data_IF_367655860469
#
_entry.id   IF_367655860469
#
_cell.length_a   1.000
_cell.length_b   1.000
_cell.length_c   1.000
_cell.angle_alpha   90.00
_cell.angle_beta   90.00
_cell.angle_gamma   90.00
#
_symmetry.space_group_name_H-M   'P 1'
#
loop_
_entity.id
_entity.type
_entity.pdbx_description
1 polymer ?
#
# COMPACT_ATOMS: atom_id res chain seq x y z
N UNK A 1 -10.11 -55.16 -7.36
CA UNK A 1 -10.41 -54.60 -5.75
C UNK A 1 -10.52 -53.28 -6.18
N UNK A 2 -11.85 -53.16 -6.45
CA UNK A 2 -12.26 -51.11 -6.76
C UNK A 2 -12.33 -50.71 -5.61
N UNK A 3 -11.81 -49.63 -5.08
CA UNK A 3 -11.88 -48.73 -3.86
C UNK A 3 -12.69 -47.58 -4.63
N UNK A 4 -14.62 -47.46 -4.63
CA UNK A 4 -15.02 -46.57 -4.21
C UNK A 4 -14.85 -45.71 -2.88
N UNK A 5 -14.16 -44.48 -3.50
CA UNK A 5 -14.03 -43.67 -2.30
C UNK A 5 -15.57 -42.51 -2.07
N UNK A 6 -16.54 -42.79 -0.90
CA UNK A 6 -17.41 -42.53 -0.82
C UNK A 6 -17.15 -41.39 -0.60
N UNK A 7 -17.34 -39.89 -1.58
CA UNK A 7 -17.59 -38.74 -0.93
C UNK A 7 -18.46 -38.51 -0.23
N UNK A 8 -17.95 -38.53 1.26
CA UNK A 8 -19.26 -37.70 2.20
C UNK A 8 -18.97 -36.54 2.26
N UNK A 9 -20.55 -36.34 1.79
CA UNK A 9 -21.61 -35.01 1.26
C UNK A 9 -21.96 -34.49 2.70
N UNK A 10 -20.12 -33.88 3.28
CA UNK A 10 -20.77 -33.84 4.77
C UNK A 10 -21.81 -32.17 4.05
N UNK A 11 -23.04 -32.38 4.33
CA UNK A 11 -23.73 -31.37 4.01
C UNK A 11 -23.73 -30.83 5.56
N UNK A 12 -22.75 -29.57 5.45
CA UNK A 12 -22.54 -28.55 6.33
C UNK A 12 -24.09 -28.06 6.53
N UNK A 13 -24.29 -27.78 7.53
CA UNK A 13 -25.89 -26.97 8.10
C UNK A 13 -25.24 -25.28 7.74
N UNK A 14 -25.64 -24.76 7.92
CA UNK A 14 -25.40 -22.92 7.54
C UNK A 14 -24.27 -22.54 8.25
N UNK A 15 -23.16 -22.47 7.10
CA UNK A 15 -21.86 -22.18 7.66
C UNK A 15 -22.30 -20.37 8.21
N UNK A 16 -22.00 -20.33 9.46
CA UNK A 16 -22.38 -18.71 9.75
C UNK A 16 -21.21 -18.01 9.09
N UNK A 17 -21.91 -17.08 8.06
CA UNK A 17 -20.13 -16.53 7.22
C UNK A 17 -19.62 -15.22 8.45
N UNK A 18 -18.54 -15.43 8.56
CA UNK A 18 -17.72 -14.26 9.46
C UNK A 18 -17.88 -12.95 8.54
N UNK A 19 -18.85 -12.24 8.97
CA UNK A 19 -18.78 -10.62 8.66
C UNK A 19 -17.35 -9.86 9.16
N UNK A 20 -16.98 -9.53 7.78
CA UNK A 20 -15.85 -8.54 7.54
C UNK A 20 -15.75 -7.55 7.02
N UNK A 21 -15.33 -6.17 7.60
CA UNK A 21 -14.36 -5.51 6.63
C UNK A 21 -13.91 -5.59 5.77
N UNK A 22 -14.05 -4.38 4.59
CA UNK A 22 -12.73 -4.88 3.63
C UNK A 22 -11.53 -4.89 3.94
N UNK A 23 -10.89 -4.16 4.29
CA UNK A 23 -9.71 -3.73 4.83
C UNK A 23 -8.84 -5.20 6.19
N UNK A 24 -10.18 -5.66 6.64
CA UNK A 24 -9.85 -6.72 7.08
C UNK A 24 -9.74 -8.22 6.64
N UNK A 25 -10.78 -8.21 5.65
CA UNK A 25 -10.72 -9.07 4.83
C UNK A 25 -9.63 -9.27 3.67
N UNK A 26 -9.16 -7.97 3.20
CA UNK A 26 -7.40 -7.88 2.39
C UNK A 26 -6.76 -8.67 3.57
N UNK A 27 -6.96 -7.82 4.65
CA UNK A 27 -5.40 -8.59 5.69
C UNK A 27 -5.54 -9.84 5.76
N UNK A 28 -6.42 -10.24 6.42
CA UNK A 28 -6.85 -12.19 6.67
C UNK A 28 -5.59 -12.85 5.15
N UNK A 29 -6.67 -12.30 4.04
CA UNK A 29 -6.52 -12.81 2.70
C UNK A 29 -4.88 -13.07 2.44
N UNK A 30 -4.29 -11.93 2.41
CA UNK A 30 -2.67 -11.69 2.04
C UNK A 30 -1.70 -12.00 3.57
N UNK A 31 -2.24 -11.35 4.53
CA UNK A 31 -1.74 -11.90 5.73
C UNK A 31 -1.02 -13.14 5.78
N UNK A 32 -2.93 -13.91 6.60
CA UNK A 32 -2.70 -14.68 7.12
C UNK A 32 -3.31 -16.44 6.59
N UNK A 33 -3.75 -15.63 5.21
CA UNK A 33 -4.28 -17.22 4.00
C UNK A 33 -3.03 -17.18 3.16
N UNK A 34 -2.24 -16.14 3.43
CA UNK A 34 -0.72 -15.73 2.06
C UNK A 34 -1.50 -16.00 1.06
N UNK A 35 -2.34 -15.77 0.45
CA UNK A 35 -3.20 -15.11 -1.05
C UNK A 35 -2.23 -14.99 -1.93
N UNK A 36 -2.06 -14.73 -2.96
CA UNK A 36 -0.69 -14.49 -3.79
C UNK A 36 -1.49 -13.49 -5.30
N UNK A 37 -0.91 -12.81 -5.37
CA UNK A 37 -1.61 -11.88 -7.34
C UNK A 37 -0.59 -13.00 -7.87
N UNK A 38 -1.96 -13.01 -8.70
CA UNK A 38 -1.52 -13.53 -10.34
C UNK A 38 -1.06 -12.35 -10.76
N UNK A 39 0.44 -12.55 -10.69
CA UNK A 39 0.95 -11.73 -11.50
C UNK A 39 1.64 -12.11 -13.07
N UNK A 40 1.53 -11.20 -14.41
CA UNK A 40 1.94 -11.89 -15.34
C UNK A 40 3.63 -12.14 -15.17
N UNK A 41 3.66 -13.12 -16.22
CA UNK A 41 5.25 -12.90 -16.34
C UNK A 41 6.16 -12.10 -16.61
N UNK A 42 7.02 -11.91 -15.87
CA UNK A 42 8.08 -10.91 -16.02
C UNK A 42 8.61 -10.98 -17.59
N UNK A 43 8.91 -9.50 -18.33
CA UNK A 43 9.54 -10.18 -19.35
C UNK A 43 11.17 -10.38 -19.61
N UNK A 44 11.28 -11.74 -19.61
CA UNK A 44 12.51 -12.31 -19.71
C UNK A 44 13.15 -12.10 -21.19
N UNK A 45 14.41 -11.41 -20.99
CA UNK A 45 15.15 -10.70 -22.40
C UNK A 45 15.79 -12.36 -23.18
N UNK A 46 16.15 -13.00 -21.59
CA UNK A 46 17.00 -14.36 -22.34
C UNK A 46 16.16 -15.22 -22.97
N UNK A 47 14.77 -15.34 -22.77
CA UNK A 47 13.68 -16.26 -23.66
C UNK A 47 14.06 -16.44 -24.90
N UNK A 48 14.28 -15.37 -25.83
CA UNK A 48 15.07 -15.55 -27.50
C UNK A 48 15.99 -15.91 -27.51
N UNK A 49 17.11 -16.26 -26.59
CA UNK A 49 18.08 -16.91 -27.21
C UNK A 49 18.91 -17.89 -26.81
N UNK A 50 17.75 -17.94 -25.29
CA UNK A 50 18.15 -19.88 -24.63
C UNK A 50 17.31 -21.24 -25.56
N UNK A 51 18.42 -21.91 -25.61
CA UNK A 51 17.94 -22.92 -26.36
C UNK A 51 17.27 -23.73 -25.66
N UNK A 52 15.81 -23.87 -25.76
CA UNK A 52 14.95 -24.68 -25.02
C UNK A 52 14.92 -26.25 -25.01
N UNK A 53 15.48 -26.58 -23.96
CA UNK A 53 15.31 -27.72 -23.54
C UNK A 53 13.98 -29.03 -23.53
N UNK A 54 14.42 -30.05 -23.91
CA UNK A 54 12.93 -31.18 -24.28
C UNK A 54 13.06 -31.19 -22.15
N UNK A 55 11.92 -31.65 -21.88
CA UNK A 55 11.69 -32.07 -20.34
C UNK A 55 12.78 -33.17 -19.93
N UNK A 56 12.51 -33.96 -21.30
CA UNK A 56 13.11 -35.75 -21.21
C UNK A 56 15.18 -35.59 -20.90
N UNK A 57 15.68 -34.12 -21.44
CA UNK A 57 16.93 -33.57 -21.39
C UNK A 57 17.54 -33.31 -19.75
N UNK A 58 16.43 -32.44 -19.59
CA UNK A 58 16.53 -31.49 -18.05
C UNK A 58 16.44 -32.93 -17.33
N UNK A 59 15.44 -33.90 -17.22
CA UNK A 59 15.47 -34.87 -16.28
C UNK A 59 16.73 -35.74 -16.16
N UNK A 60 17.38 -36.19 -17.35
CA UNK A 60 18.39 -37.13 -17.37
C UNK A 60 19.84 -36.39 -17.29
N UNK A 61 19.81 -34.71 -17.27
CA UNK A 61 20.81 -34.34 -16.52
C UNK A 61 21.03 -34.34 -15.00
N UNK A 62 19.75 -33.93 -14.41
CA UNK A 62 18.92 -34.06 -13.13
C UNK A 62 19.77 -35.41 -12.44
N UNK A 63 19.06 -36.40 -12.87
CA UNK A 63 19.69 -37.39 -12.68
C UNK A 63 21.17 -37.80 -12.37
N UNK A 64 21.83 -37.29 -13.61
CA UNK A 64 23.17 -37.37 -13.72
C UNK A 64 24.02 -36.74 -12.70
N UNK A 65 23.22 -35.88 -12.16
CA UNK A 65 23.72 -34.68 -11.01
C UNK A 65 23.62 -35.67 -9.56
N UNK A 66 22.79 -36.39 -9.78
CA UNK A 66 22.59 -37.24 -8.56
C UNK A 66 21.15 -36.64 -7.71
N UNK A 67 20.20 -35.69 -8.37
CA UNK A 67 19.14 -34.52 -7.74
C UNK A 67 17.78 -35.34 -7.79
N UNK A 68 17.46 -35.32 -6.67
CA UNK A 68 16.10 -35.96 -6.53
C UNK A 68 14.93 -34.63 -6.90
N UNK A 69 14.58 -34.98 -7.50
CA UNK A 69 13.54 -33.83 -8.00
C UNK A 69 12.79 -33.80 -7.18
N UNK A 70 12.63 -32.55 -6.14
CA UNK A 70 11.42 -32.44 -5.05
C UNK A 70 10.28 -31.58 -5.65
N UNK A 71 9.33 -33.07 -6.38
CA UNK A 71 7.83 -32.32 -6.39
C UNK A 71 7.20 -31.92 -5.21
N UNK A 72 7.19 -30.82 -5.26
CA UNK A 72 6.74 -30.37 -4.16
C UNK A 72 5.28 -30.93 -3.55
N UNK A 73 5.67 -31.57 -2.41
CA UNK A 73 4.61 -32.82 -1.68
C UNK A 73 3.54 -31.79 -1.71
N UNK A 74 2.18 -32.23 -3.28
CA UNK A 74 0.76 -31.35 -2.77
C UNK A 74 0.20 -31.77 -1.27
N UNK A 75 0.32 -30.83 -0.73
CA UNK A 75 0.18 -30.52 0.80
C UNK A 75 -1.68 -30.13 0.73
N UNK A 76 -3.01 -31.07 0.53
CA UNK A 76 -4.17 -30.60 0.96
C UNK A 76 -4.41 -29.29 2.44
N UNK A 77 -3.63 -29.75 2.73
CA UNK A 77 -3.98 -29.07 4.40
C UNK A 77 -2.66 -27.04 4.14
N UNK A 78 -2.61 -27.37 2.90
CA UNK A 78 -1.74 -25.71 2.47
C UNK A 78 -2.34 -25.25 1.34
N UNK A 79 -3.03 -25.62 0.96
CA UNK A 79 -4.04 -24.85 0.21
C UNK A 79 -4.62 -23.38 0.70
N UNK A 80 -4.49 -22.44 -0.28
CA UNK A 80 -5.14 -21.00 -0.07
C UNK A 80 -6.77 -21.39 -0.07
N UNK A 81 -7.16 -20.69 1.15
CA UNK A 81 -8.62 -20.76 1.22
C UNK A 81 -9.50 -20.05 0.38
N UNK A 82 -10.16 -20.54 -0.05
CA UNK A 82 -11.15 -20.35 -1.49
C UNK A 82 -11.49 -19.07 -1.77
N UNK A 83 -11.99 -18.65 -0.87
CA UNK A 83 -12.29 -17.13 -0.70
C UNK A 83 -11.26 -16.20 -0.19
N UNK A 84 -10.14 -16.90 0.01
CA UNK A 84 -8.72 -15.68 -0.03
C UNK A 84 -8.22 -15.59 -1.71
N UNK A 85 -8.87 -16.69 -2.32
CA UNK A 85 -8.11 -16.69 -4.23
C UNK A 85 -8.94 -16.14 -4.21
N UNK A 86 -10.40 -15.89 -4.27
CA UNK A 86 -11.23 -14.93 -4.97
C UNK A 86 -11.25 -13.38 -4.52
N UNK A 87 -10.50 -12.98 -3.41
CA UNK A 87 -10.39 -12.09 -2.88
C UNK A 87 -9.13 -11.40 -3.59
N UNK A 88 -8.36 -12.41 -3.95
CA UNK A 88 -6.60 -11.91 -4.37
C UNK A 88 -7.42 -11.51 -6.14
N UNK A 89 -8.06 -12.64 -6.55
CA UNK A 89 -8.29 -12.67 -7.86
C UNK A 89 -9.03 -11.16 -8.32
N UNK A 90 -9.99 -10.72 -7.29
CA UNK A 90 -10.60 -9.28 -7.34
C UNK A 90 -9.58 -8.65 -7.58
N UNK A 91 -8.97 -8.42 -6.34
CA UNK A 91 -7.62 -7.30 -6.36
C UNK A 91 -6.98 -7.62 -7.41
N UNK A 92 -6.54 -8.23 -8.30
CA UNK A 92 -5.93 -8.41 -9.16
C UNK A 92 -6.73 -7.95 -10.50
N UNK A 93 -7.56 -8.02 -10.26
CA UNK A 93 -8.78 -7.46 -11.92
C UNK A 93 -9.22 -5.81 -11.54
N UNK A 94 -8.34 -4.94 -11.00
CA UNK A 94 -8.28 -3.69 -10.29
C UNK A 94 -8.24 -2.84 -11.90
N UNK A 95 -9.32 -1.88 -12.30
CA UNK A 95 -9.56 -1.12 -13.42
C UNK A 95 -8.10 0.00 -13.04
N UNK A 96 -7.25 0.25 -14.45
CA UNK A 96 -6.37 1.08 -14.86
C UNK A 96 -6.89 2.53 -14.18
N UNK A 97 -7.92 2.97 -14.06
CA UNK A 97 -8.26 4.01 -14.04
C UNK A 97 -8.51 3.85 -12.61
N UNK A 98 -8.14 3.15 -11.73
CA UNK A 98 -7.92 3.11 -9.92
C UNK A 98 -6.52 2.63 -9.77
N UNK A 99 -5.56 2.79 -10.80
CA UNK A 99 -4.20 2.61 -10.66
C UNK A 99 -3.47 0.96 -10.63
N UNK A 100 -5.28 0.24 -11.54
CA UNK A 100 -4.79 -1.53 -11.85
C UNK A 100 -3.96 -2.24 -11.29
N UNK A 101 -2.77 -2.95 -12.10
CA UNK A 101 -1.75 -4.24 -10.82
C UNK A 101 -0.85 -3.26 -10.25
N UNK A 102 -0.48 -2.18 -10.23
CA UNK A 102 0.64 -1.71 -9.55
C UNK A 102 -0.47 -1.26 -8.44
N UNK A 103 -1.74 -0.77 -8.10
CA UNK A 103 -2.44 -0.58 -7.04
C UNK A 103 -2.67 -1.73 -6.05
N UNK A 104 -3.18 -2.73 -6.91
CA UNK A 104 -3.42 -3.92 -6.46
C UNK A 104 -2.04 -4.83 -5.44
N UNK A 105 -0.91 -4.42 -6.27
CA UNK A 105 0.14 -4.52 -5.53
C UNK A 105 0.15 -3.80 -4.01
N UNK A 106 0.12 -2.64 -4.49
CA UNK A 106 0.19 -1.78 -3.09
C UNK A 106 -0.84 -2.32 -2.29
N UNK A 107 -2.33 -2.44 -2.58
CA UNK A 107 -3.03 -2.77 -1.54
C UNK A 107 -2.62 -4.55 -0.72
N UNK A 108 -1.97 -5.77 -1.80
CA UNK A 108 -2.00 -6.64 -1.14
C UNK A 108 -0.63 -6.71 -0.12
N UNK A 109 0.54 -5.16 -0.37
CA UNK A 109 1.69 -5.59 0.62
C UNK A 109 1.09 -4.59 1.74
N UNK A 110 0.62 -3.50 1.40
CA UNK A 110 -0.37 -3.14 2.87
C UNK A 110 -0.90 -4.01 3.18
N UNK A 111 -1.57 -4.76 2.37
CA UNK A 111 -2.47 -5.99 3.73
C UNK A 111 -1.70 -6.30 4.29
N UNK A 112 -0.80 -7.23 3.99
CA UNK A 112 0.25 -7.93 4.74
C UNK A 112 0.96 -7.11 5.89
N UNK A 113 1.37 -6.20 5.55
CA UNK A 113 2.00 -5.33 6.28
C UNK A 113 0.54 -4.68 7.83
N UNK A 114 -0.21 -4.67 7.10
CA UNK A 114 -1.89 -4.44 8.30
C UNK A 114 -1.46 -2.84 8.48
N UNK A 115 -1.02 -2.14 7.05
CA UNK A 115 -0.80 -0.80 7.18
C UNK A 115 -1.79 0.09 6.33
N UNK A 116 -2.02 1.09 6.17
CA UNK A 116 -2.64 2.26 5.50
C UNK A 116 -1.69 2.90 4.65
N UNK A 117 -1.99 3.48 3.29
CA UNK A 117 -1.20 4.85 3.12
C UNK A 117 -0.96 5.79 4.23
N UNK A 118 0.53 6.09 3.87
CA UNK A 118 1.13 7.11 5.08
C UNK A 118 0.09 8.74 4.29
N UNK A 119 -0.79 8.95 4.95
CA UNK A 119 -1.39 10.24 4.18
C UNK A 119 -0.86 11.38 5.08
N UNK A 120 0.28 11.07 5.68
CA UNK A 120 0.75 12.16 6.34
C UNK A 120 0.13 13.07 7.80
N UNK A 121 0.29 12.48 9.12
CA UNK A 121 -1.11 12.31 10.57
C UNK A 121 -0.52 13.95 10.53
N UNK A 122 -0.85 14.89 11.12
CA UNK A 122 -0.70 15.84 11.59
C UNK A 122 -0.24 17.03 10.70
N UNK A 123 0.05 16.56 9.59
CA UNK A 123 1.36 17.28 8.62
C UNK A 123 1.05 19.03 8.58
N UNK A 124 1.64 19.90 8.86
CA UNK A 124 1.63 21.31 8.86
C UNK A 124 2.68 21.86 8.36
N UNK A 125 2.40 22.66 7.26
CA UNK A 125 3.91 22.92 6.44
C UNK A 125 4.48 24.13 7.23
N UNK A 126 5.38 24.22 7.48
CA UNK A 126 6.39 24.99 7.92
C UNK A 126 7.18 25.55 7.62
N UNK A 127 7.70 27.13 7.28
CA UNK A 127 8.46 27.94 7.10
C UNK A 127 9.84 27.66 7.59
N UNK A 128 10.75 27.06 7.10
CA UNK A 128 12.65 26.50 7.89
C UNK A 128 13.04 27.25 7.00
N UNK A 129 14.32 27.56 7.63
CA UNK A 129 15.87 27.54 6.82
C UNK A 129 16.37 26.62 5.88
N UNK A 130 16.53 27.11 4.53
CA UNK A 130 17.20 25.73 3.65
C UNK A 130 18.21 25.27 4.50
N UNK A 131 19.12 25.89 4.97
CA UNK A 131 20.51 25.34 5.82
C UNK A 131 20.63 26.10 7.15
N UNK A 132 20.76 25.24 7.92
CA UNK A 132 21.36 25.20 9.44
C UNK A 132 22.66 25.07 9.70
N UNK A 133 23.65 25.63 10.09
CA UNK A 133 24.68 25.71 10.62
C UNK A 133 25.25 25.30 12.07
N UNK A 134 26.12 24.98 12.65
CA UNK A 134 26.07 24.91 14.29
C UNK A 134 27.87 25.30 14.34
N UNK A 135 27.54 26.37 15.49
CA UNK A 135 28.97 27.14 16.07
C UNK A 135 28.86 26.36 17.17
N UNK A 136 29.52 26.88 18.20
CA UNK A 136 29.82 26.71 19.51
C UNK A 136 29.07 27.80 20.44
N UNK A 137 27.87 28.66 20.13
CA UNK A 137 26.81 28.95 20.51
C UNK A 137 25.53 28.44 20.28
N UNK A 138 25.11 27.50 19.44
CA UNK A 138 24.00 26.94 19.01
C UNK A 138 23.96 26.86 17.57
N UNK A 139 22.56 26.28 17.16
CA UNK A 139 22.37 26.11 15.76
C UNK A 139 22.09 27.79 15.26
N UNK A 140 22.55 28.18 13.86
CA UNK A 140 22.43 29.58 13.29
C UNK A 140 21.61 29.29 11.62
N UNK A 141 21.05 29.90 11.35
CA UNK A 141 20.64 29.49 9.68
C UNK A 141 21.56 30.42 9.14
N UNK A 142 21.81 29.50 7.99
CA UNK A 142 22.95 30.25 6.94
C UNK A 142 22.09 31.89 6.37
N UNK A 143 22.51 32.48 5.75
CA UNK A 143 22.62 33.63 5.64
C UNK A 143 23.59 34.24 3.98
N UNK A 144 23.35 34.35 3.10
CA UNK A 144 23.20 34.92 1.72
C UNK A 144 23.36 36.49 1.29
N UNK A 145 24.14 36.65 0.78
CA UNK A 145 23.68 38.19 0.43
C UNK A 145 22.75 38.46 -0.38
N UNK A 146 22.32 39.46 -0.86
CA UNK A 146 21.11 39.64 -1.49
C UNK A 146 21.22 40.89 -2.33
N UNK A 147 22.10 42.44 -1.82
CA UNK A 147 22.08 43.51 -2.05
C UNK A 147 23.33 44.08 -1.60
N UNK A 148 22.81 45.43 -1.75
CA UNK A 148 23.61 46.74 -0.71
C UNK A 148 22.73 47.53 -0.45
N UNK A 149 22.56 48.23 0.37
CA UNK A 149 22.13 49.50 0.57
C UNK A 149 23.00 50.60 1.13
N UNK A 150 22.66 51.69 0.86
CA UNK A 150 22.88 52.82 1.40
C UNK A 150 22.03 53.20 2.66
N UNK A 151 22.97 53.24 4.12
CA UNK A 151 22.38 53.57 5.41
C UNK A 151 23.03 54.74 5.56
N UNK A 152 21.91 56.03 6.11
CA UNK A 152 22.74 56.95 7.00
C UNK A 152 23.00 56.73 7.94
N UNK A 153 24.80 55.96 8.85
CA UNK A 153 24.76 55.73 10.35
C UNK A 153 26.06 56.61 10.64
N UNK A 154 24.88 57.68 11.99
CA UNK A 154 26.34 58.28 12.50
C UNK A 154 26.60 60.00 11.36
N UNK A 155 25.79 59.87 10.91
CA UNK A 155 25.70 61.33 9.65
C UNK A 155 26.54 61.13 8.57
N UNK A 156 27.24 59.70 8.43
CA UNK A 156 27.84 59.35 7.43
C UNK A 156 27.28 58.42 6.49
N UNK A 157 27.36 58.55 5.17
CA UNK A 157 26.70 57.38 4.41
C UNK A 157 27.39 56.03 4.14
N UNK A 158 26.85 55.25 4.41
CA UNK A 158 28.01 53.83 4.45
C UNK A 158 26.79 52.58 3.12
N UNK A 159 27.75 51.96 2.32
CA UNK A 159 27.32 51.16 1.91
C UNK A 159 27.40 50.17 2.77
N UNK A 160 26.51 49.41 3.11
CA UNK A 160 26.19 47.73 4.06
C UNK A 160 25.61 46.72 2.90
N UNK A 161 25.75 45.48 3.52
CA UNK A 161 25.96 44.58 2.40
C UNK A 161 24.62 43.97 3.15
N UNK A 162 23.10 43.27 2.11
CA UNK A 162 21.89 42.92 2.63
C UNK A 162 22.25 41.52 3.26
N UNK A 163 21.65 41.02 3.92
CA UNK A 163 22.17 39.54 3.90
C UNK A 163 20.36 38.69 4.18
N UNK A 164 20.10 37.71 3.66
CA UNK A 164 18.72 37.46 3.99
C UNK A 164 18.96 35.85 3.96
N UNK A 165 18.26 35.40 4.75
CA UNK A 165 17.92 33.44 5.21
C UNK A 165 17.29 33.33 3.87
N UNK A 166 17.67 31.82 3.07
CA UNK A 166 16.94 31.24 2.37
C UNK A 166 16.03 30.13 2.92
N UNK A 167 15.04 30.13 2.69
CA UNK A 167 14.01 29.76 3.78
C UNK A 167 12.96 28.30 2.25
N UNK A 168 12.79 28.25 3.16
CA UNK A 168 11.55 26.38 2.49
C UNK A 168 10.59 26.17 2.74
N UNK A 169 9.28 25.32 2.59
CA UNK A 169 8.50 24.96 3.74
C UNK A 169 9.07 23.28 3.61
N UNK A 170 8.60 22.41 5.01
CA UNK A 170 8.99 21.59 5.27
C UNK A 170 7.92 20.70 6.23
N UNK A 171 7.24 19.82 6.02
CA UNK A 171 7.05 19.19 5.07
C UNK A 171 6.03 20.22 3.53
N UNK A 172 6.76 20.04 2.62
CA UNK A 172 6.24 21.14 1.27
C UNK A 172 4.22 20.79 0.91
N UNK A 173 3.82 21.60 1.19
CA UNK A 173 2.74 21.40 0.71
C UNK A 173 2.35 20.73 -0.25
N UNK A 174 3.08 20.59 -1.38
CA UNK A 174 2.79 19.64 -2.54
C UNK A 174 3.00 17.89 -2.49
N UNK A 175 3.82 18.04 -1.25
CA UNK A 175 3.92 16.65 -0.75
C UNK A 175 2.68 16.00 0.08
N UNK A 176 2.31 16.94 0.61
CA UNK A 176 1.38 16.52 2.06
C UNK A 176 0.10 16.16 0.94
N UNK A 177 -0.10 17.54 0.10
CA UNK A 177 -1.36 16.90 -1.01
C UNK A 177 -1.37 15.67 -1.65
N UNK A 178 -0.01 15.06 -2.40
CA UNK A 178 0.39 14.47 -2.84
C UNK A 178 -0.06 12.80 -2.15
N UNK A 179 0.68 13.33 -0.65
CA UNK A 179 -0.04 11.46 0.10
C UNK A 179 -1.45 11.43 0.31
N UNK A 180 -1.73 12.46 0.66
CA UNK A 180 -3.68 12.32 0.92
C UNK A 180 -4.23 11.89 -0.29
N UNK A 181 -3.87 12.30 -1.37
CA UNK A 181 -4.08 12.05 -2.89
C UNK A 181 -3.97 10.33 -3.22
N UNK A 182 -2.89 10.14 -2.74
CA UNK A 182 -2.23 8.63 -2.86
C UNK A 182 -3.30 7.93 -1.88
N UNK A 183 -3.83 8.01 -0.63
CA UNK A 183 -4.77 7.82 0.11
C UNK A 183 -5.91 7.76 -0.51
N UNK A 184 -6.53 8.38 -1.00
CA UNK A 184 -7.79 8.48 -1.23
C UNK A 184 -7.96 7.84 -2.87
N UNK A 185 -6.84 8.11 -3.77
CA UNK A 185 -7.31 6.87 -4.14
C UNK A 185 -7.27 5.50 -4.20
N UNK A 186 -6.57 4.93 -3.10
CA UNK A 186 -6.20 3.39 -2.28
C UNK A 186 -7.82 3.57 -1.72
N UNK A 187 -8.22 3.81 -0.98
CA UNK A 187 -9.82 4.16 -0.47
C UNK A 187 -11.24 4.12 -1.82
N UNK A 188 -11.12 4.74 -2.53
CA UNK A 188 -11.47 4.16 -4.01
C UNK A 188 -11.11 2.78 -4.67
N UNK A 189 -9.98 2.14 -4.59
CA UNK A 189 -9.78 1.08 -4.74
C UNK A 189 -10.26 -0.07 -3.92
N UNK A 190 -9.98 0.50 -2.44
CA UNK A 190 -10.84 -0.52 -1.87
C UNK A 190 -11.92 -0.73 -2.10
N UNK A 191 -13.11 0.46 -2.03
CA UNK A 191 -14.42 0.71 -2.47
C UNK A 191 -14.89 -0.25 -3.51
N UNK A 192 -14.02 -0.04 -4.65
CA UNK A 192 -14.42 -1.08 -5.72
C UNK A 192 -14.09 -2.28 -5.73
N UNK A 193 -13.36 -2.89 -4.77
CA UNK A 193 -13.02 -4.25 -4.99
C UNK A 193 -14.24 -4.65 -3.52
N UNK A 194 -14.38 -4.01 -2.35
CA UNK A 194 -15.75 -3.99 -1.76
C UNK A 194 -17.02 -4.43 -2.63
N UNK A 195 -16.99 -3.69 -3.28
CA UNK A 195 -18.57 -3.80 -4.26
C UNK A 195 -18.24 -4.82 -5.34
N UNK A 196 -17.59 -4.92 -5.69
CA UNK A 196 -16.70 -6.41 -6.54
C UNK A 196 -17.37 -7.84 -6.35
N UNK A 197 -16.64 -7.66 -4.92
CA UNK A 197 -16.60 -9.06 -3.76
C UNK A 197 -18.12 -8.97 -3.50
N UNK A 198 -19.25 -8.20 -3.10
CA UNK A 198 -20.58 -8.05 -2.52
C UNK A 198 -21.60 -8.41 -3.93
N UNK A 199 -21.03 -7.37 -5.23
CA UNK A 199 -22.05 -8.32 -6.26
C UNK A 199 -21.67 -9.34 -7.02
N UNK A 200 -20.16 -9.76 -7.12
CA UNK A 200 -20.05 -10.95 -7.45
C UNK A 200 -20.70 -12.51 -6.54
N UNK A 201 -21.07 -12.22 -5.07
CA UNK A 201 -21.69 -13.10 -4.24
C UNK A 201 -20.76 -14.38 -4.81
N UNK A 202 -19.37 -14.49 -4.54
CA UNK A 202 -18.51 -15.76 -4.96
C UNK A 202 -18.05 -16.46 -3.52
N UNK A 203 -18.35 -15.60 -2.40
CA UNK A 203 -17.55 -15.67 -0.78
C UNK A 203 -18.44 -16.79 -0.05
N UNK A 204 -17.66 -17.35 -0.11
CA UNK A 204 -18.78 -19.10 0.54
C UNK A 204 -18.66 -18.73 2.03
N UNK A 205 -17.68 -18.22 3.21
CA UNK A 205 -17.37 -18.29 4.26
C UNK A 205 -17.17 -17.14 4.99
N UNK A 206 -16.95 -15.76 4.13
CA UNK A 206 -16.98 -14.42 4.70
C UNK A 206 -17.79 -14.04 4.20
N UNK A 207 -18.40 -12.63 4.58
CA UNK A 207 -19.30 -11.41 4.12
C UNK A 207 -18.84 -10.81 4.05
N UNK A 208 -18.40 -9.59 3.31
CA UNK A 208 -17.92 -8.33 2.96
C UNK A 208 -19.14 -7.66 3.55
N UNK A 209 -19.22 -6.34 4.85
CA UNK A 209 -20.02 -5.24 5.31
C UNK A 209 -19.47 -4.61 5.01
N UNK A 210 -20.53 -3.50 4.91
CA UNK A 210 -20.07 -1.37 4.95
C UNK A 210 -19.35 -0.81 5.07
N UNK A 211 -18.12 -1.82 6.30
CA UNK A 211 -17.40 -1.30 7.16
C UNK A 211 -15.82 -1.01 6.08
N UNK A 212 -15.54 0.49 6.56
CA UNK A 212 -14.40 0.83 5.23
C UNK A 212 -13.62 2.09 6.34
N UNK A 213 -12.77 1.59 6.07
CA UNK A 213 -11.22 2.56 6.02
C UNK A 213 -11.93 4.36 6.36
N UNK A 214 -11.32 5.57 7.27
CA UNK A 214 -12.26 6.62 7.38
C UNK A 214 -11.65 7.19 5.96
N UNK A 215 -12.26 7.98 5.41
CA UNK A 215 -12.29 8.47 3.89
C UNK A 215 -11.28 9.65 4.12
N UNK A 216 -11.43 10.35 4.72
CA UNK A 216 -10.50 11.54 5.34
C UNK A 216 -10.02 11.94 6.48
N UNK A 217 -8.51 11.28 6.49
CA UNK A 217 -8.56 10.87 8.52
C UNK A 217 -8.00 12.09 8.66
N UNK A 218 -7.12 12.98 7.78
CA UNK A 218 -6.65 14.36 7.82
C UNK A 218 -7.78 15.54 7.94
N UNK A 219 -9.22 15.08 7.79
CA UNK A 219 -10.36 15.98 7.89
C UNK A 219 -10.46 16.29 9.39
N UNK A 220 -10.16 17.43 9.97
CA UNK A 220 -10.91 17.62 11.63
C UNK A 220 -12.21 17.89 11.43
N UNK A 221 -12.29 16.93 12.39
CA UNK A 221 -13.91 17.56 12.88
C UNK A 221 -14.51 19.12 12.54
N UNK A 222 -15.28 19.39 11.96
CA UNK A 222 -15.62 21.10 11.78
C UNK A 222 -16.12 21.16 12.94
N UNK A 223 -16.14 21.83 13.90
CA UNK A 223 -16.34 22.26 15.12
C UNK A 223 -18.18 22.24 15.39
N UNK A 224 -18.73 22.60 14.46
CA UNK A 224 -20.14 22.36 14.19
C UNK A 224 -20.94 20.77 15.56
N UNK A 225 -20.18 19.61 15.06
CA UNK A 225 -19.93 18.32 15.91
C UNK A 225 -19.75 18.47 17.51
N UNK A 226 -19.14 19.37 18.27
CA UNK A 226 -18.40 19.43 19.30
C UNK A 226 -19.69 20.57 20.16
N UNK A 227 -20.52 20.56 19.61
CA UNK A 227 -21.61 21.95 20.64
C UNK A 227 -22.81 20.65 20.52
N UNK A 228 -23.26 19.80 19.67
CA UNK A 228 -24.13 18.47 19.71
C UNK A 228 -23.96 17.56 20.99
N UNK A 229 -22.63 17.52 21.34
CA UNK A 229 -22.66 16.35 22.49
C UNK A 229 -22.08 17.49 23.80
N UNK A 230 -23.07 18.53 24.36
CA UNK A 230 -22.84 18.86 25.39
C UNK A 230 -24.34 19.33 26.45
N UNK A 231 -25.18 18.76 26.06
CA UNK A 231 -26.67 18.65 26.34
C UNK A 231 -27.61 17.27 26.34
N UNK A 232 -26.94 16.55 27.13
CA UNK A 232 -27.89 16.22 28.12
C UNK A 232 -27.28 15.04 28.99
#
# INVERSE_FOLDING_TARGET
MTVHSRLLNRRAGPRTKRALGIQQALEWAFRTEKARLELPEPPDPERGDSPGFGLEYVVMQRAALGCRIDGGRYKPDSSTHEDAEVIAACVANLPTSLGGLRMAIRIAELARAGMTPDWMPGAVPRCVPVEMKRNQHGERSVTIAVGTARVLTRGKWRTVELRACPVTWSPHPNQIAAARRHYAQWWLALDWVREGLREGGLLRSIDVTDAMPKQQPWAHLTSREQIGNKTV
#
